data_IF_149073824079
#
_entry.id   IF_149073824079
#
_cell.length_a   1.000
_cell.length_b   1.000
_cell.length_c   1.000
_cell.angle_alpha   90.00
_cell.angle_beta   90.00
_cell.angle_gamma   90.00
#
_symmetry.space_group_name_H-M   'P 1'
#
loop_
_entity.id
_entity.type
_entity.pdbx_description
1 polymer ?
#
# COMPACT_ATOMS: atom_id res chain seq x y z
N UNK A 1 -86.55 -39.85 3.63
CA UNK A 1 -85.15 -40.54 2.28
C UNK A 1 -83.88 -40.24 2.83
N UNK A 2 -83.04 -41.34 3.43
CA UNK A 2 -82.46 -42.56 3.08
C UNK A 2 -81.27 -41.84 1.77
N UNK A 3 -80.54 -42.08 2.18
CA UNK A 3 -79.47 -43.05 3.17
C UNK A 3 -77.93 -43.02 2.87
N UNK A 4 -76.98 -42.94 4.11
CA UNK A 4 -75.85 -43.72 4.11
C UNK A 4 -75.46 -44.19 3.05
N UNK A 5 -74.05 -43.53 2.37
CA UNK A 5 -72.33 -44.65 2.12
C UNK A 5 -71.19 -44.09 2.68
N UNK A 6 -71.27 -44.65 4.14
CA UNK A 6 -69.75 -44.79 4.56
C UNK A 6 -68.99 -45.80 3.26
N UNK A 7 -67.73 -45.45 3.30
CA UNK A 7 -66.06 -46.67 3.78
C UNK A 7 -65.06 -45.51 3.57
N UNK A 8 -64.74 -45.31 4.71
CA UNK A 8 -62.90 -45.39 4.90
C UNK A 8 -63.07 -47.30 5.88
N UNK A 9 -61.74 -47.85 6.09
CA UNK A 9 -60.40 -47.37 5.66
C UNK A 9 -59.56 -48.58 5.46
N UNK A 10 -57.82 -48.40 5.36
CA UNK A 10 -57.04 -49.22 5.79
C UNK A 10 -55.63 -48.73 4.79
N UNK A 11 -54.69 -48.29 5.55
CA UNK A 11 -53.60 -48.96 6.09
C UNK A 11 -52.83 -50.25 4.98
N UNK A 12 -51.65 -49.92 4.49
CA UNK A 12 -49.87 -50.32 5.26
C UNK A 12 -49.23 -50.21 4.35
N UNK A 13 -47.97 -50.46 4.50
CA UNK A 13 -46.91 -49.48 4.60
C UNK A 13 -45.59 -49.96 3.54
N UNK A 14 -44.60 -49.01 3.46
CA UNK A 14 -43.46 -49.43 2.38
C UNK A 14 -42.04 -48.02 3.23
N UNK A 15 -41.50 -48.25 4.59
CA UNK A 15 -40.23 -48.74 4.26
C UNK A 15 -39.27 -48.55 2.81
N UNK A 16 -38.83 -47.48 3.34
CA UNK A 16 -36.76 -47.55 3.38
C UNK A 16 -36.34 -46.48 4.18
N UNK A 17 -35.67 -47.25 5.36
CA UNK A 17 -34.40 -46.33 6.25
C UNK A 17 -33.46 -46.89 4.85
N UNK A 18 -32.18 -46.26 5.03
CA UNK A 18 -31.32 -46.29 5.08
C UNK A 18 -30.55 -44.85 4.59
N UNK A 19 -29.61 -44.32 6.01
CA UNK A 19 -28.38 -44.84 6.53
C UNK A 19 -27.55 -44.11 5.74
N UNK A 20 -26.73 -42.81 6.48
CA UNK A 20 -25.59 -42.40 6.32
C UNK A 20 -24.45 -42.95 5.56
N UNK A 21 -24.12 -42.19 4.16
CA UNK A 21 -22.50 -41.73 4.04
C UNK A 21 -21.71 -40.93 4.34
N UNK A 22 -21.17 -40.80 5.37
CA UNK A 22 -19.68 -39.92 5.50
C UNK A 22 -18.76 -39.76 4.07
N UNK A 23 -18.80 -39.15 3.47
CA UNK A 23 -17.98 -38.80 2.48
C UNK A 23 -16.99 -38.11 3.12
N UNK A 24 -15.69 -39.29 2.93
CA UNK A 24 -13.80 -38.81 3.37
C UNK A 24 -13.64 -38.52 2.55
N UNK A 25 -12.06 -37.75 2.47
CA UNK A 25 -11.61 -36.57 1.50
C UNK A 25 -10.54 -37.86 1.32
N UNK A 26 -10.72 -38.03 -0.16
CA UNK A 26 -9.50 -38.97 -0.47
C UNK A 26 -8.43 -38.60 -0.38
N UNK A 27 -7.14 -39.12 0.02
CA UNK A 27 -6.02 -38.81 0.55
C UNK A 27 -5.25 -39.00 -0.55
N UNK A 28 -4.84 -38.39 -1.67
CA UNK A 28 -4.21 -38.33 -3.00
C UNK A 28 -2.82 -38.32 -2.36
N UNK A 29 -2.13 -39.30 -2.25
CA UNK A 29 -0.50 -39.31 -1.88
C UNK A 29 0.34 -38.73 -2.59
N UNK A 30 1.20 -37.71 -1.85
CA UNK A 30 1.75 -36.88 -2.35
C UNK A 30 3.21 -37.73 -2.87
N UNK A 31 3.91 -37.75 -4.18
CA UNK A 31 5.09 -37.85 -4.79
C UNK A 31 5.72 -36.75 -4.83
N UNK A 32 6.38 -36.57 -3.77
CA UNK A 32 7.30 -35.48 -4.02
C UNK A 32 8.80 -35.39 -4.75
N UNK A 33 8.44 -34.87 -5.71
CA UNK A 33 9.40 -34.40 -7.33
C UNK A 33 10.20 -33.25 -6.31
N UNK A 34 11.42 -32.99 -7.41
CA UNK A 34 12.70 -31.81 -6.96
C UNK A 34 11.43 -30.70 -6.87
N UNK A 35 12.05 -29.91 -6.02
CA UNK A 35 11.57 -28.61 -6.08
C UNK A 35 11.96 -27.48 -7.45
N UNK A 36 11.21 -27.18 -8.57
CA UNK A 36 11.94 -26.84 -10.10
C UNK A 36 11.42 -25.15 -9.48
N UNK A 37 12.43 -24.53 -9.91
CA UNK A 37 13.07 -23.32 -9.34
C UNK A 37 11.53 -21.93 -10.11
N UNK A 38 10.78 -21.89 -9.00
CA UNK A 38 10.00 -20.97 -9.58
C UNK A 38 10.83 -19.91 -9.59
N UNK A 39 10.66 -19.25 -10.74
CA UNK A 39 10.96 -17.50 -10.96
C UNK A 39 10.09 -16.74 -10.18
N UNK A 40 10.68 -16.24 -9.30
CA UNK A 40 10.29 -15.07 -7.96
C UNK A 40 9.93 -13.85 -9.04
N UNK A 41 9.09 -13.46 -8.38
CA UNK A 41 8.66 -11.42 -8.88
C UNK A 41 10.16 -11.18 -9.80
N UNK A 42 10.11 -9.97 -10.47
CA UNK A 42 11.75 -9.60 -11.23
C UNK A 42 12.22 -9.01 -9.83
N UNK A 43 13.04 -9.32 -9.56
CA UNK A 43 13.88 -9.08 -8.48
C UNK A 43 13.84 -7.03 -7.90
N UNK A 44 12.71 -7.00 -7.12
CA UNK A 44 12.68 -5.89 -6.30
C UNK A 44 14.06 -5.73 -5.61
N UNK A 45 15.20 -4.51 -6.02
CA UNK A 45 16.41 -4.30 -5.11
C UNK A 45 15.48 -3.62 -4.08
N UNK A 46 15.19 -4.44 -2.96
CA UNK A 46 15.21 -3.81 -1.85
C UNK A 46 16.20 -2.99 -1.74
N UNK A 47 16.21 -1.37 -1.04
CA UNK A 47 17.39 -0.48 -1.57
C UNK A 47 17.80 -0.90 0.17
N UNK A 48 18.76 -2.14 0.69
CA UNK A 48 19.52 -2.45 2.15
C UNK A 48 20.69 -0.78 2.27
N UNK A 49 19.95 0.08 1.20
CA UNK A 49 20.91 1.22 1.64
C UNK A 49 20.93 1.47 3.21
N UNK A 50 21.91 1.15 4.38
CA UNK A 50 21.92 1.13 5.57
C UNK A 50 21.47 2.43 5.85
N UNK A 51 20.34 2.93 6.71
CA UNK A 51 20.20 4.61 7.33
C UNK A 51 21.34 5.02 7.68
N UNK A 52 21.73 6.33 7.47
CA UNK A 52 22.81 7.24 8.25
C UNK A 52 21.91 7.68 9.62
N UNK A 53 20.85 7.23 10.13
CA UNK A 53 20.23 7.15 11.29
C UNK A 53 19.17 6.54 11.39
N UNK A 54 18.75 6.30 12.86
CA UNK A 54 18.11 5.76 13.26
C UNK A 54 16.62 6.23 13.06
N UNK A 55 15.97 5.33 12.21
CA UNK A 55 14.52 5.86 11.84
C UNK A 55 13.48 4.87 13.28
N UNK A 56 13.05 5.72 14.39
CA UNK A 56 12.66 5.97 15.29
C UNK A 56 11.07 5.54 15.41
N UNK A 57 10.96 4.22 15.87
CA UNK A 57 9.32 4.17 15.65
C UNK A 57 8.55 3.68 16.70
N UNK A 58 7.18 4.00 16.84
CA UNK A 58 6.50 3.57 17.97
C UNK A 58 5.24 2.27 17.74
N UNK A 59 4.93 1.53 18.98
CA UNK A 59 3.62 1.20 18.68
C UNK A 59 2.45 1.90 18.50
N UNK A 60 1.58 1.51 17.72
CA UNK A 60 0.37 1.60 17.34
C UNK A 60 -0.44 1.57 17.99
N UNK A 61 -0.65 1.44 19.75
CA UNK A 61 -1.23 0.78 20.81
C UNK A 61 -2.67 1.21 20.68
N UNK A 62 -2.91 2.49 20.49
CA UNK A 62 -4.70 3.75 20.03
C UNK A 62 -5.20 2.68 18.63
N UNK A 63 -4.22 2.19 17.58
CA UNK A 63 -4.95 1.59 16.76
C UNK A 63 -5.09 2.43 15.92
N UNK A 64 -4.74 3.71 15.77
CA UNK A 64 -4.68 4.75 14.59
C UNK A 64 -4.88 4.25 13.15
N UNK A 65 -6.04 4.03 12.36
CA UNK A 65 -5.75 3.74 11.05
C UNK A 65 -6.39 4.47 9.72
N UNK A 66 -5.99 5.73 10.36
CA UNK A 66 -6.36 6.94 9.08
C UNK A 66 -5.07 7.40 8.28
N UNK A 67 -5.03 7.86 7.41
CA UNK A 67 -4.05 8.20 6.71
C UNK A 67 -2.52 9.33 7.36
N UNK A 68 -1.71 9.57 7.39
CA UNK A 68 -0.60 10.42 8.07
C UNK A 68 -0.42 10.57 6.99
N UNK A 69 -0.05 12.02 6.73
CA UNK A 69 0.45 12.36 5.65
C UNK A 69 1.94 13.84 6.12
N UNK A 70 2.28 13.59 5.42
CA UNK A 70 3.42 14.70 5.94
C UNK A 70 4.02 15.44 4.72
N UNK A 71 3.45 16.19 4.24
CA UNK A 71 3.05 17.12 3.71
C UNK A 71 4.35 18.06 2.91
N UNK A 72 5.09 18.30 2.34
CA UNK A 72 5.78 19.67 1.70
C UNK A 72 7.09 19.40 2.52
N UNK A 73 8.06 18.16 1.97
CA UNK A 73 8.86 18.00 2.91
C UNK A 73 10.24 18.95 1.57
N UNK A 74 10.51 19.78 1.53
CA UNK A 74 11.74 20.47 0.65
C UNK A 74 13.18 19.50 0.89
N UNK A 75 13.35 19.47 -0.59
CA UNK A 75 14.82 19.06 -0.50
C UNK A 75 15.29 19.42 -1.73
N UNK A 76 17.12 19.17 -2.00
CA UNK A 76 17.87 19.35 -3.05
C UNK A 76 18.81 17.77 -3.63
N UNK A 77 18.49 17.56 -4.33
CA UNK A 77 19.71 16.84 -4.88
C UNK A 77 20.59 17.31 -5.82
N UNK A 78 22.28 16.86 -6.65
CA UNK A 78 22.36 17.29 -7.26
C UNK A 78 22.14 17.55 -8.91
N UNK A 79 20.67 16.98 -9.09
CA UNK A 79 20.56 16.92 -10.89
C UNK A 79 19.08 18.13 -10.27
N UNK A 80 18.63 17.94 -9.42
CA UNK A 80 16.89 18.52 -9.49
C UNK A 80 16.72 18.98 -8.25
N UNK A 81 15.77 20.02 -7.78
CA UNK A 81 14.89 19.99 -6.60
C UNK A 81 13.62 20.33 -6.39
N UNK A 82 13.34 19.92 -5.22
CA UNK A 82 11.93 20.09 -5.24
C UNK A 82 11.16 19.85 -4.04
N UNK A 83 10.10 19.03 -3.25
CA UNK A 83 9.39 18.81 -2.47
C UNK A 83 8.81 17.71 -2.86
N UNK A 84 8.80 16.69 -1.44
CA UNK A 84 8.67 15.51 -1.47
C UNK A 84 7.11 15.22 -0.35
N UNK A 85 6.01 15.07 -0.95
CA UNK A 85 5.10 14.23 0.36
C UNK A 85 5.02 12.74 0.30
N UNK A 86 4.83 12.34 2.00
CA UNK A 86 5.18 11.23 2.29
C UNK A 86 3.85 10.91 2.82
N UNK A 87 3.36 9.73 2.58
CA UNK A 87 1.89 9.09 3.62
C UNK A 87 1.90 7.78 3.65
N UNK A 88 1.24 7.11 4.44
CA UNK A 88 1.36 6.04 4.81
C UNK A 88 -0.03 5.63 5.39
N UNK A 89 -0.98 4.46 5.29
CA UNK A 89 -1.68 4.11 6.37
C UNK A 89 -0.78 3.07 7.51
N UNK A 90 -0.86 3.33 8.46
CA UNK A 90 -0.52 2.72 9.77
C UNK A 90 -0.81 0.99 9.86
N UNK A 91 0.04 0.39 10.04
CA UNK A 91 -0.15 -1.08 10.88
C UNK A 91 -0.31 -1.18 11.86
N UNK A 92 0.77 -1.77 12.68
CA UNK A 92 1.05 -1.90 14.31
C UNK A 92 2.48 -1.03 14.34
N UNK A 93 3.26 -0.02 13.97
CA UNK A 93 4.04 0.83 13.70
C UNK A 93 3.74 1.91 13.45
N UNK A 94 4.16 3.30 14.38
CA UNK A 94 4.07 4.75 13.46
C UNK A 94 5.38 4.99 13.75
N UNK A 95 6.05 6.05 12.88
CA UNK A 95 7.03 6.81 12.43
C UNK A 95 7.10 8.42 13.15
N UNK A 96 8.21 9.03 13.97
CA UNK A 96 8.29 9.91 14.79
C UNK A 96 8.36 11.02 13.33
N UNK A 97 7.74 11.67 13.30
CA UNK A 97 7.12 12.36 12.48
C UNK A 97 8.51 13.44 11.52
N UNK A 98 9.58 13.60 12.73
CA UNK A 98 11.08 14.61 12.25
C UNK A 98 11.92 13.47 11.49
N UNK A 99 11.49 12.18 11.41
CA UNK A 99 12.28 11.23 10.25
C UNK A 99 12.04 11.28 9.08
N UNK A 100 10.99 11.59 8.37
CA UNK A 100 10.29 11.45 7.02
C UNK A 100 11.24 12.45 6.44
N UNK A 101 11.57 13.95 7.00
CA UNK A 101 12.06 14.66 6.38
C UNK A 101 13.79 14.24 5.92
N UNK A 102 14.65 13.19 7.27
CA UNK A 102 15.94 12.74 6.89
C UNK A 102 15.86 12.06 5.93
N UNK A 103 14.36 10.64 5.84
CA UNK A 103 14.39 9.74 4.79
C UNK A 103 14.83 10.43 3.60
N UNK A 104 13.93 11.27 3.36
CA UNK A 104 13.84 12.41 2.00
C UNK A 104 15.37 12.94 1.69
N UNK A 105 16.11 13.72 2.78
CA UNK A 105 17.28 13.95 2.67
C UNK A 105 18.41 13.14 2.17
N UNK A 106 18.52 11.90 2.78
CA UNK A 106 19.00 10.97 2.77
C UNK A 106 19.07 9.90 1.46
N UNK A 107 18.20 9.85 0.86
CA UNK A 107 17.76 9.48 -0.53
C UNK A 107 18.61 10.56 -1.69
N UNK A 108 17.89 12.31 -1.30
CA UNK A 108 18.09 13.20 -2.34
C UNK A 108 19.10 12.93 -2.69
N UNK A 109 20.23 12.96 -1.29
CA UNK A 109 21.59 13.22 -1.17
C UNK A 109 22.58 13.29 -2.33
N UNK A 110 22.06 11.47 -2.72
CA UNK A 110 22.79 11.00 -3.99
C UNK A 110 22.40 11.13 -5.19
N UNK A 111 21.11 11.10 -5.00
CA UNK A 111 19.98 11.25 -6.21
C UNK A 111 20.29 11.54 -7.98
N UNK A 112 20.42 10.96 -8.30
CA UNK A 112 20.59 11.12 -9.81
C UNK A 112 19.21 11.03 -11.00
N UNK A 113 18.17 10.31 -10.60
CA UNK A 113 17.17 9.74 -11.19
C UNK A 113 15.78 10.01 -9.91
N UNK A 114 15.07 11.04 -10.36
CA UNK A 114 13.67 10.95 -9.58
C UNK A 114 12.70 10.14 -9.11
N UNK A 115 12.93 9.17 -9.84
CA UNK A 115 11.86 7.88 -10.11
C UNK A 115 12.51 6.97 -8.60
N UNK A 116 13.92 6.51 -9.31
CA UNK A 116 14.85 5.74 -8.20
C UNK A 116 14.54 6.28 -6.67
N UNK A 117 14.76 7.81 -6.22
CA UNK A 117 14.69 8.44 -5.09
C UNK A 117 12.95 8.37 -4.36
N UNK A 118 11.92 8.60 -5.25
CA UNK A 118 10.83 8.42 -5.22
C UNK A 118 10.47 6.67 -4.45
N UNK A 119 10.92 5.92 -5.71
CA UNK A 119 10.71 4.78 -5.22
C UNK A 119 11.39 4.20 -3.65
N UNK A 120 12.63 4.97 -3.64
CA UNK A 120 13.66 4.13 -2.25
C UNK A 120 12.95 4.41 -1.19
N UNK A 121 12.13 5.79 -1.13
CA UNK A 121 11.79 6.17 0.14
C UNK A 121 10.56 5.64 0.20
N UNK A 122 9.34 5.05 -0.36
CA UNK A 122 8.60 3.87 -0.19
C UNK A 122 8.85 2.68 0.20
N UNK A 123 9.85 2.17 -0.49
CA UNK A 123 10.43 0.58 -0.48
C UNK A 123 11.01 0.82 1.35
N UNK A 124 11.81 1.41 1.59
CA UNK A 124 12.32 1.69 2.92
C UNK A 124 10.64 1.95 3.98
N UNK A 125 10.02 2.84 3.74
CA UNK A 125 8.70 3.00 4.35
C UNK A 125 8.13 1.07 4.65
N UNK A 126 7.28 0.84 3.83
CA UNK A 126 7.06 -0.47 3.52
C UNK A 126 8.17 -1.75 4.47
N UNK A 127 9.28 -1.38 4.35
CA UNK A 127 10.36 -2.71 4.85
C UNK A 127 9.96 -2.05 6.58
N UNK A 128 10.16 -1.11 6.50
CA UNK A 128 10.54 -0.82 8.01
C UNK A 128 9.43 -0.80 9.16
N UNK A 129 8.09 -0.41 8.21
CA UNK A 129 7.06 0.24 9.07
C UNK A 129 5.84 -1.34 8.93
N UNK A 130 6.25 -2.05 7.51
CA UNK A 130 4.81 -3.01 7.14
C UNK A 130 3.57 -2.44 7.53
N UNK A 131 3.41 -1.32 6.86
CA UNK A 131 2.09 -0.57 6.58
C UNK A 131 1.23 -1.03 5.89
N UNK A 132 0.15 -0.78 6.26
CA UNK A 132 -1.16 -1.00 4.72
C UNK A 132 -1.15 -0.67 3.40
N UNK A 133 -0.28 0.97 3.54
CA UNK A 133 0.42 1.28 2.56
C UNK A 133 0.91 2.15 2.12
N UNK A 134 1.97 2.75 1.49
CA UNK A 134 2.52 3.76 1.25
C UNK A 134 2.39 4.55 0.26
N UNK A 135 2.47 5.78 0.18
CA UNK A 135 2.22 6.38 -0.76
C UNK A 135 3.34 7.62 -1.11
N UNK A 136 4.28 7.89 -2.09
CA UNK A 136 4.98 8.83 -2.11
C UNK A 136 4.55 9.66 -3.27
N UNK A 137 5.05 11.33 -3.08
CA UNK A 137 4.77 12.17 -5.02
C UNK A 137 6.12 12.82 -4.15
N UNK A 138 6.80 12.84 -5.69
CA UNK A 138 7.76 13.83 -5.76
C UNK A 138 7.75 14.85 -6.98
N UNK A 139 7.21 16.15 -6.56
CA UNK A 139 7.59 17.16 -7.54
C UNK A 139 8.79 17.77 -7.48
N UNK A 140 9.39 18.17 -8.66
CA UNK A 140 10.92 18.73 -8.64
C UNK A 140 11.32 19.50 -9.92
N UNK A 141 11.84 20.10 -9.86
CA UNK A 141 12.45 20.92 -11.01
C UNK A 141 13.67 20.51 -11.68
N UNK A 142 13.68 20.21 -12.57
CA UNK A 142 15.27 19.66 -13.57
C UNK A 142 15.94 21.24 -14.29
N UNK A 143 17.49 21.59 -13.74
CA UNK A 143 18.26 22.85 -14.99
C UNK A 143 17.68 22.10 -16.31
N UNK A 144 17.77 23.33 -17.15
CA UNK A 144 17.87 23.06 -18.74
C UNK A 144 19.34 22.95 -18.38
N UNK A 145 20.09 22.31 -19.42
CA UNK A 145 21.50 22.82 -19.88
C UNK A 145 21.62 24.48 -20.52
N UNK A 146 23.04 24.33 -19.91
CA UNK A 146 23.45 25.69 -20.14
C UNK A 146 22.41 27.76 -20.69
N UNK A 147 21.84 26.75 -19.06
CA UNK A 147 20.80 28.66 -18.77
C UNK A 147 19.87 28.55 -19.49
N UNK A 148 19.25 27.32 -20.42
CA UNK A 148 17.98 27.02 -20.80
C UNK A 148 17.18 26.63 -19.48
N UNK A 149 15.56 26.98 -20.25
CA UNK A 149 14.72 26.57 -19.09
C UNK A 149 14.66 25.08 -18.60
N UNK A 150 14.74 25.13 -17.63
CA UNK A 150 14.10 23.40 -17.06
C UNK A 150 12.38 22.94 -16.91
N UNK A 151 12.75 22.26 -16.84
CA UNK A 151 11.60 21.51 -16.75
C UNK A 151 10.96 21.06 -15.00
N UNK A 152 9.87 20.79 -15.05
CA UNK A 152 8.92 20.63 -13.82
C UNK A 152 8.36 18.75 -14.22
N UNK A 153 8.58 17.95 -13.13
CA UNK A 153 8.36 16.96 -12.96
C UNK A 153 7.47 16.40 -11.80
N UNK A 154 6.50 15.21 -11.79
CA UNK A 154 5.91 14.70 -10.92
C UNK A 154 6.30 13.07 -10.62
N UNK A 155 6.67 12.40 -9.61
CA UNK A 155 6.66 10.53 -9.84
C UNK A 155 6.10 10.59 -8.85
N UNK A 156 5.84 8.99 -8.61
CA UNK A 156 4.82 8.79 -7.77
C UNK A 156 5.14 7.36 -7.37
N UNK A 157 5.25 6.64 -6.02
CA UNK A 157 5.54 5.50 -5.65
C UNK A 157 4.46 4.95 -4.65
N UNK A 158 3.57 4.09 -5.00
CA UNK A 158 2.69 3.33 -4.16
C UNK A 158 2.53 1.86 -3.96
N UNK A 159 2.36 1.30 -2.64
CA UNK A 159 2.18 0.49 -2.41
C UNK A 159 0.85 0.01 -1.50
N UNK A 160 0.92 -1.23 -1.10
CA UNK A 160 -0.51 -1.42 -0.60
C UNK A 160 -2.16 -1.11 -0.87
N UNK A 161 -2.67 -0.57 0.27
CA UNK A 161 -3.89 -0.25 -0.09
C UNK A 161 -3.81 0.92 -1.07
N UNK A 162 -2.84 1.59 -1.01
CA UNK A 162 -2.45 3.03 -1.81
C UNK A 162 -2.51 2.85 -3.24
N UNK A 163 -2.16 1.71 -3.57
CA UNK A 163 -1.98 1.18 -4.95
C UNK A 163 -2.90 0.49 -5.34
N UNK A 164 -3.63 -0.32 -4.64
CA UNK A 164 -4.74 -1.39 -4.64
C UNK A 164 -6.26 -1.21 -4.95
N UNK A 165 -6.46 0.15 -3.87
CA UNK A 165 -7.32 0.87 -3.55
C UNK A 165 -7.65 1.87 -4.22
N UNK A 166 -8.44 1.99 -5.12
CA UNK A 166 -8.49 3.12 -6.10
C UNK A 166 -9.46 4.76 -5.05
N UNK A 167 -9.59 4.50 -4.26
CA UNK A 167 -10.79 5.66 -3.51
C UNK A 167 -9.83 5.88 -2.54
N UNK A 168 -8.66 5.12 -1.47
CA UNK A 168 -8.23 5.36 -1.15
C UNK A 168 -7.05 6.32 -1.64
N UNK A 169 -6.45 5.91 -2.68
CA UNK A 169 -5.38 6.16 -3.47
C UNK A 169 -5.90 8.36 -4.27
N UNK A 170 -7.40 8.37 -4.30
CA UNK A 170 -7.78 9.59 -4.88
C UNK A 170 -7.98 10.37 -3.49
N UNK A 171 -7.96 9.97 -2.35
CA UNK A 171 -7.86 10.73 -0.72
C UNK A 171 -6.61 10.73 -0.60
N UNK A 172 -5.64 10.13 -1.12
CA UNK A 172 -4.36 10.80 -0.62
C UNK A 172 -3.77 11.89 -1.78
N UNK A 173 -4.36 11.72 -2.73
CA UNK A 173 -3.65 12.57 -3.99
C UNK A 173 -5.04 13.93 -3.74
N UNK A 174 -5.80 13.93 -3.34
CA UNK A 174 -6.83 14.71 -2.89
C UNK A 174 -5.96 15.53 -1.61
N UNK A 175 -5.21 15.04 -0.83
CA UNK A 175 -4.80 15.35 0.33
C UNK A 175 -3.35 16.10 0.24
N UNK A 176 -2.83 15.89 -0.82
CA UNK A 176 -1.50 16.14 -1.23
C UNK A 176 -1.45 17.51 -2.47
N UNK A 177 -2.69 17.44 -2.68
CA UNK A 177 -2.92 18.83 -3.73
C UNK A 177 -3.89 19.23 -3.13
N UNK A 178 -4.68 19.04 -2.41
CA UNK A 178 -5.76 20.11 -1.79
C UNK A 178 -6.05 20.85 -0.66
N UNK A 179 -4.02 21.67 -0.72
CA UNK A 179 -4.48 22.81 0.89
C UNK A 179 -3.05 23.36 0.36
N UNK A 180 -2.68 23.53 -0.79
CA UNK A 180 -0.99 24.38 -1.30
C UNK A 180 -2.16 25.74 -2.43
N UNK A 181 -3.18 25.86 -2.15
CA UNK A 181 -3.65 27.15 -2.92
C UNK A 181 -3.63 28.39 -1.80
N UNK A 182 -3.65 28.19 -1.15
CA UNK A 182 -3.87 29.58 0.10
C UNK A 182 -1.99 29.68 0.29
N UNK A 183 -1.39 29.32 0.47
CA UNK A 183 0.12 29.78 1.35
C UNK A 183 0.59 30.51 0.09
N UNK A 184 0.47 30.79 -1.37
CA UNK A 184 0.84 31.11 -2.56
C UNK A 184 0.71 32.47 -2.81
N UNK A 185 -0.67 32.74 -2.37
CA UNK A 185 -1.37 34.14 -2.77
C UNK A 185 -0.96 34.95 -1.33
N UNK A 186 0.06 35.01 -0.59
CA UNK A 186 0.52 36.12 0.17
C UNK A 186 1.76 36.35 0.37
N UNK A 187 2.40 36.40 -0.34
CA UNK A 187 3.63 36.82 -1.06
C UNK A 187 3.78 37.24 -2.66
N UNK A 188 2.94 38.17 -3.05
CA UNK A 188 2.79 39.10 -3.24
C UNK A 188 1.24 40.32 -3.12
N UNK A 189 2.21 40.88 -2.69
CA UNK A 189 1.37 42.28 -1.88
C UNK A 189 2.87 43.27 -1.97
#
# INVERSE_FOLDING_TARGET
MAGRHHREPADHPGLLRHRAARLRPARRRARAGPAGRGAGPPGRQLTTDPLAFELTTFHNDAGYDELVLVHHITFRSPMFSGVAHVGYLPGERIVGLSKFARVVEHYAGPARLQERLTRQIADLLELRLLPRGVGVVVDAAHPGPGGRPGIRTRTTAMTGSLRTDPAVRAEFFAAVDGRYASSSRRRAR
#
